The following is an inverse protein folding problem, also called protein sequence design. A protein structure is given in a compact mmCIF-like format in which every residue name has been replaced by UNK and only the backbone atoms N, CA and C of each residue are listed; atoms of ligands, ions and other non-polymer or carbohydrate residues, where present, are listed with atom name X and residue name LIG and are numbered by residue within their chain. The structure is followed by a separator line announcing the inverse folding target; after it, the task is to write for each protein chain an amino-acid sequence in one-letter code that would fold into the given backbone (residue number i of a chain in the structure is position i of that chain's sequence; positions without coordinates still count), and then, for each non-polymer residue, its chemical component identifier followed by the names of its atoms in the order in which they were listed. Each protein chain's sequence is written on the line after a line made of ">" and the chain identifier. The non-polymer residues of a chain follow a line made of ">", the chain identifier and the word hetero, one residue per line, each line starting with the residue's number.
data_IF_195290242321
#
_entry.id   IF_195290242321
#
_cell.length_a   1.000
_cell.length_b   1.000
_cell.length_c   1.000
_cell.angle_alpha   90.00
_cell.angle_beta   90.00
_cell.angle_gamma   90.00
#
_symmetry.space_group_name_H-M   'P 1'
#
loop_
_entity.id
_entity.type
_entity.pdbx_description
1 polymer ?
#
# COMPACT_ATOMS: atom_id res chain seq x y z
N UNK A 1 4.59 20.52 2.56
CA UNK A 1 4.03 19.86 3.34
C UNK A 1 3.23 20.58 4.48
N UNK A 2 4.39 21.28 5.40
CA UNK A 2 3.44 22.15 6.89
C UNK A 2 2.62 23.50 6.32
N UNK A 3 3.36 23.77 5.64
CA UNK A 3 2.49 25.06 4.82
C UNK A 3 1.54 24.48 4.19
N UNK A 4 0.94 23.63 3.62
CA UNK A 4 -0.05 23.09 3.17
C UNK A 4 -1.13 22.32 4.11
N UNK A 5 -0.54 21.56 5.17
CA UNK A 5 -1.07 21.47 6.61
C UNK A 5 -1.45 22.77 7.33
N UNK A 6 -0.73 23.84 7.80
CA UNK A 6 -2.13 24.95 8.40
C UNK A 6 -3.03 25.77 7.71
N UNK A 7 -3.01 25.37 5.75
CA UNK A 7 -3.64 26.09 5.12
C UNK A 7 -4.59 25.15 4.99
N UNK A 8 -5.11 23.78 5.35
CA UNK A 8 -5.64 23.29 5.70
C UNK A 8 -6.69 23.03 6.87
N UNK A 9 -5.77 23.23 7.96
CA UNK A 9 -6.62 23.62 9.68
C UNK A 9 -7.11 24.83 9.27
N UNK A 10 -6.21 25.74 8.86
CA UNK A 10 -7.32 27.60 8.83
C UNK A 10 -8.68 27.43 7.98
N UNK A 11 -8.51 26.43 6.62
CA UNK A 11 -9.48 26.96 5.40
C UNK A 11 -9.78 25.62 5.06
N UNK A 12 -9.30 24.72 5.09
CA UNK A 12 -10.22 23.36 4.77
C UNK A 12 -11.35 23.18 5.05
N UNK A 13 -12.28 22.72 3.49
CA UNK A 13 -13.80 22.31 4.20
C UNK A 13 -13.57 20.91 4.42
N UNK A 14 -14.60 20.65 5.03
CA UNK A 14 -14.78 19.33 5.58
C UNK A 14 -14.67 18.36 4.49
N UNK A 15 -14.32 17.28 4.52
CA UNK A 15 -13.85 16.00 3.78
C UNK A 15 -15.03 14.75 4.09
N UNK A 16 -15.77 14.17 2.84
CA UNK A 16 -16.49 13.65 3.14
C UNK A 16 -15.35 11.94 2.61
N UNK A 17 -14.33 12.09 2.02
CA UNK A 17 -12.88 10.76 1.33
C UNK A 17 -12.11 11.43 1.99
N UNK A 18 -11.49 10.72 2.57
CA UNK A 18 -9.90 10.53 2.45
C UNK A 18 -9.08 9.46 2.02
N UNK A 19 -8.18 9.55 1.21
CA UNK A 19 -7.51 8.99 0.25
C UNK A 19 -6.05 9.24 0.84
N UNK A 20 -5.42 8.00 1.46
CA UNK A 20 -4.18 7.94 1.93
C UNK A 20 -2.79 6.50 1.14
N UNK A 21 -1.81 7.12 1.06
CA UNK A 21 -1.22 6.04 0.20
C UNK A 21 0.58 6.77 0.61
N UNK A 22 1.22 5.68 0.40
CA UNK A 22 2.95 5.70 0.72
C UNK A 22 3.32 6.40 -1.06
N UNK A 23 4.15 7.07 -0.99
CA UNK A 23 5.28 7.63 -2.31
C UNK A 23 5.65 6.47 -3.31
N UNK A 24 6.18 5.56 -3.00
CA UNK A 24 6.17 4.76 -3.52
C UNK A 24 5.01 3.58 -4.38
N UNK A 25 4.04 4.78 -4.27
CA UNK A 25 2.71 3.64 -5.02
C UNK A 25 2.81 4.73 -6.26
N UNK A 26 3.43 6.25 -6.45
CA UNK A 26 3.41 6.40 -7.92
C UNK A 26 4.06 5.85 -8.93
N UNK A 27 3.83 6.06 -10.08
CA UNK A 27 3.90 5.16 -11.34
C UNK A 27 4.73 6.05 -12.30
N UNK A 28 4.00 7.35 -12.22
CA UNK A 28 4.45 7.99 -13.51
C UNK A 28 5.76 9.08 -12.94
N UNK A 29 6.57 9.62 -14.12
CA UNK A 29 7.07 10.59 -14.03
C UNK A 29 6.63 11.53 -13.46
N UNK A 30 5.79 12.03 -13.48
CA UNK A 30 4.75 13.22 -12.83
C UNK A 30 4.49 13.05 -11.03
N UNK A 31 4.54 11.57 -10.66
CA UNK A 31 4.48 11.40 -9.10
C UNK A 31 3.12 10.88 -9.05
N UNK A 32 2.10 10.50 -9.98
CA UNK A 32 0.53 10.28 -9.87
C UNK A 32 0.38 9.24 -9.41
N UNK A 33 -0.47 8.51 -8.52
CA UNK A 33 -0.76 7.34 -7.98
C UNK A 33 -2.18 6.57 -8.84
N UNK A 34 -1.80 5.80 -9.91
CA UNK A 34 -3.04 5.49 -10.18
C UNK A 34 -4.35 4.41 -9.61
N UNK A 35 -3.79 4.70 -8.71
CA UNK A 35 -4.68 3.49 -7.76
C UNK A 35 -5.85 4.08 -7.38
N UNK A 36 -5.45 5.04 -6.71
CA UNK A 36 -7.21 6.35 -6.67
C UNK A 36 -7.33 6.99 -8.28
N UNK A 37 -7.09 6.87 -9.47
CA UNK A 37 -7.78 7.02 -10.69
C UNK A 37 -9.18 7.20 -10.40
N UNK A 38 -9.57 6.16 -10.20
CA UNK A 38 -10.90 6.27 -10.67
C UNK A 38 -11.88 6.69 -9.40
N UNK A 39 -11.50 6.62 -8.20
CA UNK A 39 -11.76 6.60 -6.74
C UNK A 39 -12.34 8.34 -7.11
N UNK A 40 -11.37 9.16 -7.75
CA UNK A 40 -11.43 10.12 -7.40
C UNK A 40 -12.40 10.69 -9.25
N UNK A 41 -12.01 10.08 -10.06
CA UNK A 41 -13.27 10.13 -10.70
C UNK A 41 -14.80 10.35 -10.46
N UNK A 42 -15.16 9.00 -9.85
CA UNK A 42 -16.72 9.08 -8.92
C UNK A 42 -16.76 10.24 -7.80
N UNK A 43 -15.78 10.59 -7.25
CA UNK A 43 -15.93 11.98 -6.46
C UNK A 43 -16.35 13.21 -6.98
N UNK A 44 -15.44 13.10 -8.03
CA UNK A 44 -15.56 14.51 -9.08
C UNK A 44 -17.18 14.27 -9.63
N UNK A 45 -17.51 13.28 -10.32
CA UNK A 45 -18.40 13.34 -10.70
C UNK A 45 -20.05 13.41 -10.21
N UNK A 46 -19.79 12.89 -8.64
CA UNK A 46 -20.59 13.08 -7.39
C UNK A 46 -20.61 13.89 -6.52
N UNK A 47 -19.89 15.17 -6.77
CA UNK A 47 -19.77 16.53 -5.79
C UNK A 47 -19.48 15.82 -4.36
N UNK A 48 -18.68 14.87 -4.28
CA UNK A 48 -17.88 14.58 -2.77
C UNK A 48 -16.63 14.90 -2.82
N UNK A 49 -16.61 15.78 -1.56
CA UNK A 49 -15.04 16.46 -1.30
C UNK A 49 -14.25 15.36 -0.60
N UNK A 50 -13.37 15.50 -1.38
CA UNK A 50 -12.29 14.43 -0.96
C UNK A 50 -11.07 14.97 -0.72
N UNK A 51 -10.10 14.45 -0.26
CA UNK A 51 -8.43 15.31 0.09
C UNK A 51 -7.44 13.80 0.04
N UNK A 52 -6.39 13.78 -0.99
CA UNK A 52 -5.80 13.07 -1.11
C UNK A 52 -4.00 12.84 -0.42
N UNK A 53 -4.21 12.56 0.61
CA UNK A 53 -2.91 12.58 0.98
C UNK A 53 -1.37 11.73 1.08
N UNK A 54 -0.45 12.16 0.76
CA UNK A 54 0.38 11.44 0.35
C UNK A 54 1.88 10.79 1.63
N UNK A 55 1.92 9.69 1.70
CA UNK A 55 3.03 9.61 3.39
C UNK A 55 4.44 9.91 2.78
N UNK A 56 5.32 10.04 2.88
CA UNK A 56 6.64 9.80 2.60
C UNK A 56 7.15 8.68 2.62
N UNK A 57 7.80 8.41 1.60
CA UNK A 57 8.94 6.99 1.81
C UNK A 57 10.18 7.45 1.54
N UNK A 58 11.02 7.06 1.94
CA UNK A 58 12.73 7.64 1.93
C UNK A 58 13.18 6.39 1.41
N UNK A 59 12.69 5.05 1.12
CA UNK A 59 13.14 4.15 0.12
C UNK A 59 12.18 3.89 -1.66
N UNK A 60 11.68 5.32 -1.68
CA UNK A 60 11.63 5.06 -3.00
C UNK A 60 12.47 6.76 -3.98
N UNK A 61 13.08 6.34 -5.34
CA UNK A 61 13.23 7.36 -5.71
C UNK A 61 12.18 8.16 -6.62
N UNK A 62 11.24 7.59 -6.45
CA UNK A 62 9.48 7.95 -7.37
C UNK A 62 9.59 9.80 -6.69
N UNK A 63 9.25 10.26 -7.90
CA UNK A 63 8.71 12.14 -7.64
C UNK A 63 7.54 12.05 -6.87
N UNK A 64 6.91 12.99 -5.98
CA UNK A 64 6.05 13.62 -4.96
C UNK A 64 5.15 14.17 -6.01
N UNK A 65 3.91 13.18 -5.53
CA UNK A 65 2.22 13.68 -6.39
C UNK A 65 2.37 15.43 -6.14
N UNK A 66 2.18 16.33 -7.03
CA UNK A 66 2.20 17.58 -7.00
C UNK A 66 0.22 17.80 -6.62
N UNK A 67 -0.36 16.96 -6.45
CA UNK A 67 -1.71 17.45 -6.85
C UNK A 67 -2.48 16.96 -5.20
N UNK A 68 -1.39 16.18 -4.50
CA UNK A 68 -1.44 15.18 -3.30
C UNK A 68 -1.42 16.49 -1.93
N UNK A 69 -2.01 16.18 -0.84
CA UNK A 69 -1.38 16.73 0.58
C UNK A 69 -0.08 16.13 0.93
N UNK A 70 0.80 16.73 1.35
CA UNK A 70 1.89 16.28 1.89
C UNK A 70 1.96 15.68 3.40
N UNK A 71 2.00 14.11 3.29
CA UNK A 71 1.49 13.51 4.87
C UNK A 71 2.50 13.73 5.54
N UNK A 72 3.73 14.05 5.23
CA UNK A 72 4.98 14.77 6.15
C UNK A 72 4.89 14.55 7.70
N UNK A 73 4.46 15.67 7.70
CA UNK A 73 3.77 16.14 9.19
C UNK A 73 3.22 15.04 10.28
N UNK A 74 2.35 14.71 9.59
CA UNK A 74 1.46 13.67 10.10
C UNK A 74 1.99 12.06 10.55
N UNK A 75 2.57 11.76 9.20
CA UNK A 75 3.64 10.37 9.20
C UNK A 75 4.54 10.92 10.74
N UNK A 76 5.38 11.80 10.63
CA UNK A 76 6.72 11.93 11.67
C UNK A 76 5.98 11.87 13.06
N UNK A 77 4.47 12.80 13.08
CA UNK A 77 4.07 12.97 14.53
C UNK A 77 3.98 11.25 14.75
N UNK A 78 3.07 10.76 14.08
CA UNK A 78 2.20 9.00 14.36
C UNK A 78 3.75 8.50 14.52
N UNK A 79 5.12 8.46 13.61
CA UNK A 79 6.25 7.26 14.03
C UNK A 79 6.99 7.84 15.23
N UNK A 80 7.49 9.16 15.72
CA UNK A 80 7.57 9.68 16.77
C UNK A 80 6.77 9.47 17.80
N UNK A 81 5.49 9.28 18.51
CA UNK A 81 5.01 9.36 19.33
C UNK A 81 4.41 7.46 19.36
N UNK A 82 4.54 7.12 18.43
CA UNK A 82 4.51 5.41 18.29
C UNK A 82 5.89 5.11 19.42
N UNK A 83 7.19 5.65 19.17
CA UNK A 83 8.47 5.37 19.49
C UNK A 83 7.77 5.93 20.62
N UNK A 84 8.16 6.96 21.44
CA UNK A 84 8.19 7.38 22.71
C UNK A 84 6.73 6.65 23.38
N UNK A 85 5.50 6.63 23.02
CA UNK A 85 4.77 5.99 23.68
C UNK A 85 4.66 3.97 24.28
N UNK A 86 5.67 3.89 23.13
CA UNK A 86 6.19 2.37 23.80
C UNK A 86 6.88 2.06 24.43
N UNK A 87 7.63 3.22 24.85
CA UNK A 87 9.04 2.86 26.15
C UNK A 87 7.99 3.40 27.17
N UNK A 88 7.58 4.41 27.15
CA UNK A 88 6.73 5.02 28.47
C UNK A 88 5.29 4.08 28.66
N UNK A 89 4.84 2.82 28.37
CA UNK A 89 3.89 2.27 28.45
C UNK A 89 3.90 1.04 28.00
N UNK A 90 5.22 0.36 28.74
CA UNK A 90 4.83 -0.97 28.39
C UNK A 90 3.53 -1.73 28.93
N UNK A 91 3.19 -2.53 27.85
CA UNK A 91 2.26 -3.18 28.23
C UNK A 91 0.58 -3.09 27.68
N UNK A 92 0.98 -1.45 27.01
CA UNK A 92 -0.49 -1.17 25.98
C UNK A 92 -0.41 -2.08 24.88
N UNK A 93 -1.73 -2.62 24.08
CA UNK A 93 -1.90 -2.60 22.46
C UNK A 93 -1.33 -1.97 21.61
N UNK A 94 -0.50 -2.62 20.90
CA UNK A 94 -0.69 -1.26 19.59
C UNK A 94 -1.83 -0.65 18.97
N UNK A 95 -2.42 -1.01 18.76
CA UNK A 95 -4.24 -0.43 18.61
C UNK A 95 -4.36 0.94 19.73
N UNK A 96 -4.13 0.87 21.05
CA UNK A 96 -4.31 1.99 21.86
C UNK A 96 -3.46 3.09 21.89
N UNK A 97 -2.41 2.99 21.41
CA UNK A 97 -1.26 3.71 20.98
C UNK A 97 -1.56 4.67 19.82
N UNK A 98 -2.33 3.39 18.90
CA UNK A 98 -2.39 4.73 17.59
C UNK A 98 -3.69 4.78 17.95
N UNK A 99 -4.79 4.84 18.64
CA UNK A 99 -5.56 5.23 19.40
C UNK A 99 -5.61 7.29 20.03
N UNK A 100 -4.40 7.34 20.94
CA UNK A 100 -4.36 7.87 21.90
C UNK A 100 -3.12 9.02 20.24
N UNK A 101 -2.69 8.54 19.26
CA UNK A 101 -2.22 9.21 18.36
C UNK A 101 -3.43 9.93 17.61
N UNK A 102 -4.19 9.81 17.35
CA UNK A 102 -5.34 9.70 16.28
C UNK A 102 -6.05 10.71 17.12
N UNK A 103 -6.74 10.88 18.81
CA UNK A 103 -7.27 11.50 19.19
C UNK A 103 -6.47 13.00 19.80
N UNK A 104 -4.78 13.00 19.78
CA UNK A 104 -4.05 13.58 19.73
C UNK A 104 -4.02 14.62 18.70
N UNK A 105 -3.79 13.60 17.19
CA UNK A 105 -3.86 14.73 16.26
C UNK A 105 -4.93 15.15 15.65
N UNK A 106 -6.51 14.69 15.76
CA UNK A 106 -7.32 15.13 15.96
C UNK A 106 -7.70 16.76 16.70
N UNK A 107 -7.50 16.49 18.12
CA UNK A 107 -7.59 17.60 18.84
C UNK A 107 -7.12 19.11 18.36
N UNK A 108 -5.08 18.75 17.96
CA UNK A 108 -4.83 19.89 17.26
C UNK A 108 -4.82 20.29 16.14
N UNK A 109 -5.22 19.21 15.60
CA UNK A 109 -6.23 20.00 14.02
C UNK A 109 -7.38 20.36 13.71
N UNK A 110 -8.12 20.62 15.23
CA UNK A 110 -9.30 21.02 15.07
C UNK A 110 -10.93 20.43 14.35
N UNK A 111 -10.30 19.19 13.96
CA UNK A 111 -10.58 17.85 13.61
C UNK A 111 -11.11 18.57 12.10
N UNK A 112 -9.81 18.73 11.49
CA UNK A 112 -10.03 19.20 10.22
C UNK A 112 -9.65 17.64 9.23
N UNK A 113 -9.22 16.68 9.63
CA UNK A 113 -8.87 15.71 9.26
C UNK A 113 -10.09 14.68 9.30
N UNK A 114 -10.94 14.92 9.88
CA UNK A 114 -12.15 13.96 10.17
C UNK A 114 -13.12 13.70 8.57
N UNK A 115 -12.98 12.70 8.49
CA UNK A 115 -13.87 12.13 6.94
C UNK A 115 -15.10 11.10 7.39
N UNK A 116 -15.57 11.24 6.51
CA UNK A 116 -16.96 9.98 6.63
C UNK A 116 -16.52 8.55 5.88
N UNK A 117 -15.72 8.31 5.25
CA UNK A 117 -14.82 7.53 4.92
C UNK A 117 -13.20 7.69 4.24
N UNK A 118 -12.37 6.88 4.89
CA UNK A 118 -11.04 6.67 4.58
C UNK A 118 -10.89 5.49 3.67
N UNK A 119 -9.64 5.64 2.53
CA UNK A 119 -9.38 4.96 1.61
C UNK A 119 -7.74 4.80 1.84
N UNK A 120 -7.12 3.67 2.45
CA UNK A 120 -5.80 4.08 2.30
C UNK A 120 -4.96 2.53 1.61
N UNK A 121 -4.30 2.74 0.98
CA UNK A 121 -3.60 1.26 0.59
C UNK A 121 -2.16 1.42 1.36
N UNK A 122 -1.79 2.00 2.49
CA UNK A 122 -0.66 1.98 4.21
C UNK A 122 -1.15 1.38 5.18
N UNK A 123 -1.15 -0.15 5.20
CA UNK A 123 -1.79 -1.04 6.41
C UNK A 123 -1.03 -0.56 7.80
N UNK A 124 0.33 -0.08 7.60
CA UNK A 124 0.62 1.15 8.84
C UNK A 124 -0.31 2.01 9.71
N UNK A 125 -0.99 2.71 9.05
CA UNK A 125 -2.21 3.48 8.90
C UNK A 125 -3.49 3.64 9.82
N UNK A 126 -3.71 2.22 9.22
CA UNK A 126 -5.25 1.86 9.39
C UNK A 126 -6.09 2.67 10.27
N UNK A 127 -5.38 1.75 11.51
CA UNK A 127 -5.47 2.20 13.01
C UNK A 127 -6.04 3.84 13.25
N UNK A 128 -4.29 4.25 13.37
CA UNK A 128 -5.02 5.91 13.22
C UNK A 128 -5.77 6.51 12.49
N UNK A 129 -6.05 6.38 11.44
CA UNK A 129 -6.96 7.02 10.21
C UNK A 129 -8.48 5.99 10.92
N UNK A 130 -8.94 5.29 11.43
CA UNK A 130 -10.18 4.27 11.96
C UNK A 130 -10.23 5.30 13.30
N UNK A 131 -9.48 6.06 14.25
CA UNK A 131 -9.44 6.54 15.49
C UNK A 131 -9.68 8.20 15.08
N UNK A 132 -9.72 8.42 13.87
CA UNK A 132 -9.58 10.14 13.83
C UNK A 132 -11.47 9.87 13.84
N UNK A 133 -11.89 9.32 13.14
CA UNK A 133 -12.96 9.44 12.94
C UNK A 133 -13.55 8.09 13.67
N UNK A 134 -14.19 7.78 14.68
CA UNK A 134 -14.71 6.56 15.03
C UNK A 134 -16.04 6.09 14.26
N UNK A 135 -17.48 7.26 13.37
CA UNK A 135 -18.41 6.80 13.43
C UNK A 135 -17.79 7.03 11.62
N UNK A 136 -17.05 6.91 11.24
CA UNK A 136 -16.22 6.99 9.70
C UNK A 136 -15.67 5.49 9.39
N UNK A 137 -15.88 4.89 8.34
CA UNK A 137 -15.41 3.94 7.61
C UNK A 137 -14.07 4.02 7.16
N UNK A 138 -13.09 3.57 7.56
CA UNK A 138 -11.64 2.88 7.04
C UNK A 138 -11.38 2.10 6.24
N UNK A 139 -11.57 2.20 4.67
CA UNK A 139 -11.43 0.84 3.74
C UNK A 139 -9.71 0.87 3.46
N UNK A 140 -8.97 -0.32 3.74
CA UNK A 140 -7.91 -1.17 3.04
C UNK A 140 -7.76 -1.35 1.72
N UNK A 141 -7.30 -0.84 1.02
CA UNK A 141 -7.42 -1.28 -0.17
C UNK A 141 -6.22 -1.92 -0.87
N UNK A 142 -6.60 -3.20 -1.18
CA UNK A 142 -5.60 -3.94 -1.90
C UNK A 142 -4.47 -3.59 -2.85
N UNK A 143 -3.10 -3.71 -2.27
CA UNK A 143 -2.34 -3.16 -2.69
C UNK A 143 -1.32 -4.19 -3.92
N UNK A 144 -1.32 -5.55 -3.42
CA UNK A 144 -0.61 -6.60 -3.95
C UNK A 144 -1.12 -7.55 -3.63
N UNK A 145 -1.06 -8.64 -3.77
CA UNK A 145 -1.28 -10.08 -3.49
C UNK A 145 -1.35 -10.61 -2.32
N UNK A 146 -3.01 -10.96 -1.74
CA UNK A 146 -3.12 -11.57 -0.07
C UNK A 146 -3.34 -12.61 -0.21
N UNK A 147 -2.22 -13.53 0.51
CA UNK A 147 -2.34 -14.94 0.53
C UNK A 147 -2.86 -15.58 2.41
N UNK A 148 -2.85 -16.42 2.46
CA UNK A 148 -3.34 -17.37 3.56
C UNK A 148 -2.07 -16.93 4.50
N UNK A 149 -2.24 -16.21 5.44
CA UNK A 149 -0.82 -16.23 6.65
C UNK A 149 -0.15 -14.70 6.31
N UNK A 150 -0.45 -14.21 5.12
CA UNK A 150 -0.26 -12.75 4.99
C UNK A 150 -0.25 -11.73 5.67
N UNK A 151 1.39 -11.02 6.20
CA UNK A 151 1.51 -10.52 7.71
C UNK A 151 0.63 -9.64 8.03
N UNK A 152 -0.02 -8.92 6.55
CA UNK A 152 -0.60 -7.13 6.91
C UNK A 152 -2.26 -7.67 7.28
N UNK A 153 -2.29 -9.38 7.03
CA UNK A 153 -3.74 -9.33 7.89
C UNK A 153 -4.16 -10.34 9.46
N UNK A 154 -2.84 -10.83 8.93
CA UNK A 154 -2.75 -12.50 10.03
C UNK A 154 -1.14 -12.17 11.24
N UNK A 155 -1.79 -12.19 12.15
CA UNK A 155 -1.15 -12.53 13.29
C UNK A 155 0.17 -13.67 13.62
N UNK A 156 -0.84 -14.63 12.95
CA UNK A 156 -0.50 -15.96 12.70
C UNK A 156 -1.22 -17.05 11.76
N UNK A 157 -1.26 -17.52 11.65
CA UNK A 157 -1.61 -18.98 10.27
C UNK A 157 -2.72 -18.41 10.18
N UNK A 158 -3.94 -18.16 11.33
CA UNK A 158 -5.44 -18.82 11.18
C UNK A 158 -5.95 -17.20 12.36
N UNK A 159 -5.07 -16.54 12.77
CA UNK A 159 -5.40 -15.35 13.46
C UNK A 159 -5.19 -14.26 12.83
N UNK A 160 -6.73 -13.16 12.57
CA UNK A 160 -6.30 -11.98 12.15
C UNK A 160 -6.41 -10.85 13.07
N UNK A 161 -5.37 -10.21 12.33
CA UNK A 161 -4.94 -8.81 13.56
C UNK A 161 -6.08 -8.09 13.49
N UNK A 162 -6.20 -7.70 14.80
CA UNK A 162 -7.83 -7.31 16.27
C UNK A 162 -7.69 -6.41 14.86
N UNK A 163 -7.06 -4.98 14.50
CA UNK A 163 -8.23 -3.78 13.34
C UNK A 163 -8.91 -4.80 12.74
N UNK A 164 -8.78 -5.87 11.95
CA UNK A 164 -9.38 -6.18 11.33
C UNK A 164 -11.21 -6.77 11.50
N UNK A 165 -11.38 -6.72 12.64
CA UNK A 165 -11.94 -7.65 13.25
C UNK A 165 -13.16 -6.35 13.89
N UNK A 166 -12.71 -5.25 14.15
CA UNK A 166 -13.18 -3.60 14.47
C UNK A 166 -14.27 -3.49 13.61
N UNK A 167 -15.66 -2.87 14.08
CA UNK A 167 -16.62 -2.86 13.21
C UNK A 167 -16.72 -1.81 12.40
N UNK A 168 -15.52 -0.55 12.26
CA UNK A 168 -15.47 0.43 11.47
C UNK A 168 -14.34 -0.11 10.06
N UNK A 169 -13.16 -1.12 10.05
CA UNK A 169 -13.01 -1.34 8.91
C UNK A 169 -13.57 -2.23 7.91
N UNK A 170 -12.43 -2.28 6.98
CA UNK A 170 -13.49 -2.72 5.45
C UNK A 170 -12.32 -3.03 4.96
N UNK A 171 -12.17 -4.14 3.91
CA UNK A 171 -11.35 -4.62 3.10
C UNK A 171 -11.59 -4.28 1.63
N UNK A 172 -11.01 -3.85 0.61
CA UNK A 172 -11.28 -3.80 -0.48
C UNK A 172 -10.36 -4.34 -1.53
N UNK A 173 -11.23 -5.91 -2.00
CA UNK A 173 -10.63 -7.05 -2.76
C UNK A 173 -10.64 -6.59 -4.63
N UNK A 174 -9.16 -6.66 -5.21
CA UNK A 174 -9.51 -6.32 -6.48
C UNK A 174 -10.38 -7.91 -7.02
N UNK A 175 -10.25 -9.02 -6.72
CA UNK A 175 -11.13 -10.09 -7.01
C UNK A 175 -11.72 -11.03 -5.78
N UNK A 176 -12.44 -11.77 -6.42
CA UNK A 176 -13.17 -12.75 -5.50
C UNK A 176 -11.77 -14.37 -4.92
N UNK A 177 -11.52 -14.21 -5.89
CA UNK A 177 -9.58 -15.10 -5.83
C UNK A 177 -8.93 -14.96 -4.22
N UNK A 178 -9.00 -13.05 -4.44
CA UNK A 178 -8.17 -13.36 -3.06
C UNK A 178 -8.92 -12.86 -1.60
N UNK A 179 -10.20 -13.11 -1.59
CA UNK A 179 -11.58 -13.42 -0.70
C UNK A 179 -11.03 -15.17 -0.09
N UNK A 180 -10.29 -16.07 -0.86
CA UNK A 180 -9.78 -17.37 -0.34
C UNK A 180 -8.57 -17.20 0.80
N UNK A 181 -8.27 -16.19 0.66
CA UNK A 181 -6.52 -15.67 1.59
C UNK A 181 -7.28 -16.00 2.81
N UNK A 182 -8.67 -15.97 3.31
CA UNK A 182 -8.75 -16.04 4.53
C UNK A 182 -10.14 -16.77 4.79
N UNK A 183 -10.47 -17.78 4.01
CA UNK A 183 -10.99 -18.99 3.96
C UNK A 183 -10.25 -19.55 5.51
N UNK A 184 -9.34 -19.75 6.10
CA UNK A 184 -8.97 -20.71 7.17
C UNK A 184 -8.95 -19.62 8.78
N UNK A 185 -9.25 -18.44 7.97
CA UNK A 185 -9.24 -17.37 9.33
C UNK A 185 -10.57 -17.35 10.68
N UNK A 186 -10.07 -17.02 11.80
CA UNK A 186 -10.99 -17.42 12.88
C UNK A 186 -11.36 -16.11 12.59
N UNK A 187 -12.87 -16.00 13.25
CA UNK A 187 -14.02 -14.79 12.55
C UNK A 187 -13.99 -15.11 11.10
N UNK A 188 -13.74 -15.17 10.13
CA UNK A 188 -13.70 -15.31 8.73
C UNK A 188 -15.30 -14.49 8.47
N UNK A 189 -16.42 -15.27 9.35
CA UNK A 189 -18.09 -14.93 8.40
C UNK A 189 -17.96 -13.28 9.13
N UNK A 190 -17.32 -12.54 9.89
CA UNK A 190 -17.60 -11.32 10.35
C UNK A 190 -16.47 -10.25 9.48
N UNK A 191 -15.14 -10.83 8.95
CA UNK A 191 -14.65 -10.43 8.16
C UNK A 191 -15.42 -10.17 6.46
N UNK A 192 -15.60 -11.60 6.43
CA UNK A 192 -16.85 -11.51 5.10
C UNK A 192 -17.60 -10.72 4.96
N UNK A 193 -18.54 -10.37 5.82
CA UNK A 193 -19.29 -9.16 6.25
C UNK A 193 -18.72 -7.59 5.65
N UNK A 194 -17.89 -7.81 5.96
CA UNK A 194 -16.26 -7.02 5.64
C UNK A 194 -15.89 -6.38 4.61
N UNK A 195 -15.75 -7.49 3.78
CA UNK A 195 -15.03 -7.58 1.95
C UNK A 195 -15.60 -7.12 1.49
N UNK A 196 -15.36 -6.25 0.45
CA UNK A 196 -15.88 -5.81 -0.69
C UNK A 196 -15.33 -5.98 -1.81
N UNK A 197 -15.09 -6.72 -2.95
CA UNK A 197 -14.87 -7.15 -4.26
C UNK A 197 -15.38 -5.92 -5.31
N UNK A 198 -14.18 -4.81 -5.55
CA UNK A 198 -14.39 -3.52 -6.37
C UNK A 198 -13.23 -3.80 -7.86
N UNK A 199 -13.00 -4.96 -8.30
CA UNK A 199 -12.45 -5.18 -9.18
C UNK A 199 -10.27 -4.46 -9.17
N UNK A 200 -9.80 -4.35 -10.21
CA UNK A 200 -8.39 -4.02 -10.49
C UNK A 200 -8.29 -2.66 -10.43
N UNK A 201 -7.88 -1.44 -9.64
CA UNK A 201 -7.93 0.06 -9.75
C UNK A 201 -7.68 0.51 -10.82
N UNK A 202 -6.23 -0.26 -11.50
CA UNK A 202 -5.66 0.49 -13.10
C UNK A 202 -6.33 -0.13 -13.76
N UNK A 203 -7.39 1.07 -14.49
CA UNK A 203 -7.81 0.54 -15.84
C UNK A 203 -6.48 0.49 -16.92
N UNK A 204 -6.42 -0.49 -17.32
CA UNK A 204 -5.72 -0.58 -18.96
C UNK A 204 -6.85 -0.60 -19.68
N UNK A 205 -5.97 0.09 -20.58
CA UNK A 205 -7.03 0.05 -21.92
C UNK A 205 -6.84 -1.24 -22.32
N UNK A 206 -8.08 -1.96 -22.66
CA UNK A 206 -8.35 -3.80 -23.06
C UNK A 206 -7.26 -3.52 -24.54
N UNK A 207 -6.25 -3.93 -23.72
CA UNK A 207 -5.31 -4.03 -25.05
C UNK A 207 -5.55 -5.54 -26.14
N UNK A 208 -6.00 -5.72 -26.48
CA UNK A 208 -6.70 -6.70 -27.22
C UNK A 208 -5.09 -7.93 -27.64
N UNK A 209 -5.23 -8.96 -26.44
CA UNK A 209 -4.00 -9.61 -26.42
C UNK A 209 -4.47 -10.73 -27.88
N UNK A 210 -3.79 -10.34 -28.73
CA UNK A 210 -3.44 -11.52 -30.07
C UNK A 210 -2.21 -12.35 -29.01
N UNK A 211 -2.55 -13.18 -28.57
CA UNK A 211 -2.27 -14.75 -27.95
C UNK A 211 -1.22 -14.92 -29.29
N UNK A 212 0.10 -14.27 -29.56
CA UNK A 212 1.44 -14.73 -30.22
C UNK A 212 2.01 -15.63 -29.30
N UNK A 213 2.45 -17.07 -30.02
CA UNK A 213 3.79 -18.09 -29.17
C UNK A 213 5.15 -16.94 -28.70
N UNK A 214 5.02 -16.70 -27.69
CA UNK A 214 6.34 -16.05 -27.13
C UNK A 214 6.99 -16.94 -26.72
N UNK A 215 8.18 -16.52 -27.21
CA UNK A 215 9.63 -17.46 -27.15
C UNK A 215 10.20 -16.59 -26.24
N UNK A 216 9.51 -15.68 -24.98
CA UNK A 216 10.43 -15.27 -23.69
C UNK A 216 9.97 -15.22 -22.74
N UNK A 217 10.15 -15.11 -21.71
CA UNK A 217 9.90 -15.52 -19.94
C UNK A 217 10.60 -14.40 -19.37
N UNK A 218 9.39 -13.60 -18.75
CA UNK A 218 9.53 -12.43 -17.72
C UNK A 218 9.83 -12.88 -16.36
N UNK A 219 10.64 -12.57 -15.68
CA UNK A 219 11.10 -13.03 -14.37
C UNK A 219 10.53 -11.58 -13.36
N UNK A 220 9.73 -11.14 -13.05
CA UNK A 220 10.06 -10.29 -11.75
C UNK A 220 10.35 -10.52 -10.56
N UNK A 221 11.27 -9.54 -10.42
CA UNK A 221 12.14 -9.73 -9.21
C UNK A 221 11.46 -9.02 -8.33
N UNK A 222 11.02 -10.13 -7.32
CA UNK A 222 11.18 -9.23 -6.25
C UNK A 222 11.57 -9.14 -5.02
N UNK A 223 12.22 -7.87 -4.70
CA UNK A 223 12.94 -7.48 -3.67
C UNK A 223 12.30 -6.83 -1.99
N UNK A 224 12.52 -7.79 -1.24
CA UNK A 224 11.90 -7.15 0.22
C UNK A 224 13.40 -6.69 0.98
N UNK A 225 12.69 -6.40 2.23
CA UNK A 225 13.53 -4.78 3.23
C UNK A 225 14.72 -5.50 2.90
N UNK A 226 14.79 -7.09 2.49
CA UNK A 226 16.60 -8.04 2.95
C UNK A 226 17.04 -7.47 1.87
N UNK A 227 17.01 -7.06 1.47
CA UNK A 227 17.43 -6.46 -0.57
C UNK A 227 18.79 -6.27 -0.36
N UNK A 228 19.62 -6.05 0.72
CA UNK A 228 20.79 -5.76 0.75
C UNK A 228 21.46 -7.33 0.08
N UNK A 229 20.98 -8.21 1.47
CA UNK A 229 21.42 -9.63 0.32
C UNK A 229 21.50 -9.75 -1.16
N UNK A 230 20.49 -9.45 -1.56
CA UNK A 230 19.94 -9.20 -3.46
C UNK A 230 21.07 -8.70 -4.29
N UNK A 231 21.29 -7.63 -3.41
CA UNK A 231 21.94 -6.44 -4.16
C UNK A 231 23.41 -6.90 -3.81
N UNK A 232 23.91 -8.06 -3.04
CA UNK A 232 25.46 -8.10 -3.03
C UNK A 232 25.96 -9.81 -3.49
N UNK A 233 24.35 -10.03 -3.92
CA UNK A 233 24.72 -12.02 -4.27
C UNK A 233 23.15 -12.32 -4.77
N UNK A 234 23.03 -12.10 -6.47
CA UNK A 234 22.03 -12.89 -7.06
C UNK A 234 21.85 -13.89 -6.27
N UNK A 235 20.60 -14.33 -6.32
CA UNK A 235 19.94 -15.53 -5.64
C UNK A 235 20.50 -16.65 -6.64
N UNK A 236 20.99 -17.78 -5.88
CA UNK A 236 21.22 -19.10 -6.64
C UNK A 236 20.08 -19.56 -7.62
N UNK A 237 19.02 -19.63 -6.85
CA UNK A 237 18.11 -20.23 -7.33
C UNK A 237 17.26 -19.32 -8.86
N UNK A 238 17.93 -17.78 -9.20
CA UNK A 238 17.81 -17.12 -10.43
C UNK A 238 18.89 -17.46 -11.22
N UNK A 239 19.82 -18.14 -10.99
CA UNK A 239 20.92 -18.49 -11.71
C UNK A 239 20.48 -20.15 -12.61
N UNK A 240 19.85 -20.91 -11.48
CA UNK A 240 19.67 -21.84 -11.93
C UNK A 240 18.33 -22.06 -12.45
N UNK A 241 17.46 -21.02 -12.65
CA UNK A 241 15.89 -20.70 -13.11
C UNK A 241 16.98 -20.35 -14.37
N UNK A 242 17.75 -19.57 -14.75
CA UNK A 242 18.28 -18.91 -15.86
C UNK A 242 19.04 -20.28 -16.79
N UNK A 243 19.90 -20.93 -15.91
CA UNK A 243 20.78 -21.98 -16.80
C UNK A 243 19.61 -22.89 -17.18
N UNK A 244 18.51 -23.22 -16.42
CA UNK A 244 17.29 -24.33 -17.89
C UNK A 244 16.41 -23.52 -18.07
N UNK A 245 16.30 -22.31 -18.36
CA UNK A 245 15.64 -21.51 -19.44
C UNK A 245 16.20 -21.57 -20.59
N UNK A 246 17.64 -21.03 -20.69
CA UNK A 246 18.90 -21.53 -21.59
C UNK A 246 18.77 -22.83 -22.27
N UNK A 247 18.71 -23.63 -21.59
CA UNK A 247 18.61 -25.13 -22.35
C UNK A 247 17.73 -25.29 -22.89
N UNK A 248 16.81 -24.60 -22.28
CA UNK A 248 15.15 -24.67 -23.15
C UNK A 248 14.78 -23.68 -24.56
N UNK A 249 16.01 -22.94 -24.78
CA UNK A 249 16.45 -21.50 -25.64
C UNK A 249 15.15 -20.73 -25.81
N UNK A 250 15.11 -20.32 -24.41
CA UNK A 250 13.64 -19.21 -23.87
C UNK A 250 14.59 -17.59 -24.09
N UNK A 251 14.62 -16.75 -24.55
CA UNK A 251 14.67 -15.09 -24.54
C UNK A 251 13.95 -14.82 -22.92
N UNK A 252 15.11 -14.44 -21.97
CA UNK A 252 14.48 -13.84 -21.05
C UNK A 252 14.61 -12.51 -20.63
N UNK A 253 13.74 -11.70 -20.28
CA UNK A 253 13.12 -10.24 -19.75
C UNK A 253 13.65 -10.31 -18.18
N UNK A 254 14.49 -9.62 -17.30
CA UNK A 254 14.48 -9.55 -16.09
C UNK A 254 13.62 -7.84 -15.65
N UNK A 255 12.78 -8.15 -14.96
CA UNK A 255 11.73 -7.11 -14.87
C UNK A 255 12.07 -6.44 -13.15
N UNK A 256 12.73 -5.24 -13.08
CA UNK A 256 13.29 -4.93 -11.68
C UNK A 256 11.46 -4.57 -10.70
N UNK A 257 11.44 -4.52 -9.40
CA UNK A 257 11.05 -4.19 -9.02
C UNK A 257 10.40 -2.53 -9.08
N UNK A 258 9.36 -2.23 -8.87
CA UNK A 258 9.08 -0.60 -9.36
C UNK A 258 9.58 0.19 -8.21
N UNK A 259 9.34 -0.02 -6.89
CA UNK A 259 10.12 0.88 -5.89
C UNK A 259 11.70 0.72 -5.71
N UNK A 260 12.24 -0.31 -6.43
CA UNK A 260 14.04 -0.44 -6.35
C UNK A 260 14.39 -0.41 -8.08
N UNK A 261 13.82 0.25 -8.46
CA UNK A 261 13.66 0.33 -10.29
C UNK A 261 15.57 0.38 -10.46
N UNK A 262 16.19 0.96 -9.65
CA UNK A 262 17.16 2.44 -10.13
C UNK A 262 18.63 1.74 -9.13
N UNK A 263 18.20 0.32 -8.52
CA UNK A 263 18.98 0.32 -7.11
C UNK A 263 19.79 -0.62 -7.04
N UNK A 264 19.08 -1.48 -8.27
CA UNK A 264 19.76 -3.05 -8.71
C UNK A 264 20.26 -3.32 -9.58
N UNK A 265 22.05 -3.54 -9.49
CA UNK A 265 22.87 -3.80 -10.48
C UNK A 265 22.66 -5.59 -11.02
N UNK A 266 22.45 -5.63 -12.33
CA UNK A 266 22.24 -6.94 -12.43
C UNK A 266 22.78 -6.80 -14.20
N UNK A 267 24.54 -6.12 -14.06
CA UNK A 267 25.32 -6.33 -14.88
C UNK A 267 26.14 -7.60 -14.90
N UNK A 268 26.38 -8.18 -13.50
CA UNK A 268 26.66 -9.45 -13.35
C UNK A 268 26.16 -10.73 -14.00
N UNK A 269 24.74 -11.06 -14.16
CA UNK A 269 23.77 -11.76 -14.55
C UNK A 269 23.42 -11.44 -16.29
N UNK A 270 23.36 -9.95 -16.74
CA UNK A 270 23.42 -10.20 -18.05
C UNK A 270 24.66 -10.28 -18.75
N UNK A 271 25.87 -10.22 -17.83
CA UNK A 271 27.55 -10.62 -18.63
C UNK A 271 27.58 -12.22 -18.57
N UNK A 272 26.70 -12.69 -17.49
CA UNK A 272 27.00 -13.93 -17.90
C UNK A 272 26.01 -14.99 -18.83
N UNK A 273 24.52 -14.04 -18.73
CA UNK A 273 23.67 -14.78 -19.95
C UNK A 273 23.38 -13.41 -20.82
N UNK A 274 23.41 -13.53 -21.69
CA UNK A 274 23.65 -12.99 -23.02
C UNK A 274 22.11 -13.14 -23.45
N UNK A 275 21.14 -14.12 -23.43
CA UNK A 275 20.00 -14.37 -23.54
C UNK A 275 18.97 -13.47 -22.78
N UNK A 276 19.36 -12.75 -21.71
CA UNK A 276 18.54 -12.09 -20.56
C UNK A 276 18.53 -10.42 -21.09
#
# INVERSE_FOLDING_TARGET
>A
SFVQLIKHILFGKNIDVMLYYPQHFNRSTKGTNPYFDSIVEICKENGVKYLIMEEPDSGTSNPRDPQCMKADAFFWIVTIMRKLMRVGHKGKAPVEIDANIAHFWDAITFHKFRAKRYITISNSMIDVLAELNPNGIVYDYQHGIIFNGHPGYFVEKDYLVPSYIKSNRRVMLWGTLYRRAFDGALFKDELYKRIKVVGYPIRNSVIDIVYQKRECVIISLQITSDGEMWYKHSPKMLYECLEQLDKWGYKVLLKHHPRFNNEVDLSDVTTKYPFV
#
